data_IF_959404783523
#
_entry.id   IF_959404783523
#
_cell.length_a   1.000
_cell.length_b   1.000
_cell.length_c   1.000
_cell.angle_alpha   90.00
_cell.angle_beta   90.00
_cell.angle_gamma   90.00
#
_symmetry.space_group_name_H-M   'P 1'
#
loop_
_entity.id
_entity.type
_entity.pdbx_description
1 polymer ?
#
# COMPACT_ATOMS: atom_id res chain seq x y z
N UNK A 1 -26.33 2.40 2.80
CA UNK A 1 -26.42 3.53 3.03
C UNK A 1 -24.67 3.64 2.56
N UNK A 2 -24.05 3.49 1.96
CA UNK A 2 -23.04 3.15 1.07
C UNK A 2 -22.01 3.84 1.86
N UNK A 3 -21.02 4.01 3.04
CA UNK A 3 -20.76 4.63 4.17
C UNK A 3 -19.59 5.48 2.71
N UNK A 4 -19.43 6.58 3.04
CA UNK A 4 -19.11 7.83 2.40
C UNK A 4 -17.14 7.57 3.44
N UNK A 5 -16.75 6.37 3.67
CA UNK A 5 -15.28 6.42 4.13
C UNK A 5 -14.25 5.51 2.88
N UNK A 6 -13.55 6.82 3.23
CA UNK A 6 -12.38 7.23 2.05
C UNK A 6 -11.42 7.35 2.92
N UNK A 7 -10.35 7.17 2.41
CA UNK A 7 -8.82 7.97 3.09
C UNK A 7 -8.83 9.05 2.11
N UNK A 8 -8.76 10.27 2.54
CA UNK A 8 -8.74 11.30 2.08
C UNK A 8 -7.05 12.34 2.63
N UNK A 9 -6.55 13.22 1.53
CA UNK A 9 -5.29 13.27 1.89
C UNK A 9 -5.05 15.15 1.50
N UNK A 10 -5.35 16.34 2.26
CA UNK A 10 -5.79 17.74 2.17
C UNK A 10 -4.39 18.08 2.08
N UNK A 11 -3.90 18.65 1.26
CA UNK A 11 -2.96 19.76 1.35
C UNK A 11 -1.35 19.26 1.88
N UNK A 12 -0.99 17.71 2.12
CA UNK A 12 0.25 17.38 2.80
C UNK A 12 1.50 18.28 2.17
N UNK A 13 1.98 18.91 3.46
CA UNK A 13 3.05 19.72 3.25
C UNK A 13 4.06 18.84 3.73
N UNK A 14 5.72 18.39 3.37
CA UNK A 14 6.83 18.20 4.27
C UNK A 14 7.66 19.06 4.12
N UNK A 15 9.04 19.09 4.97
CA UNK A 15 9.82 20.36 4.83
C UNK A 15 10.80 19.69 5.47
N UNK A 16 12.50 19.30 5.00
CA UNK A 16 13.31 18.96 5.51
C UNK A 16 14.43 19.89 5.77
N UNK A 17 14.73 20.95 6.63
CA UNK A 17 15.57 21.92 6.33
C UNK A 17 14.90 22.98 5.72
N UNK A 18 15.42 23.49 4.24
CA UNK A 18 15.28 23.84 3.64
C UNK A 18 14.35 23.24 2.17
N UNK A 19 15.04 22.04 1.79
CA UNK A 19 14.30 21.39 1.19
C UNK A 19 13.23 21.04 1.61
N UNK A 20 11.66 21.34 0.67
CA UNK A 20 10.34 20.96 0.19
C UNK A 20 10.49 19.68 0.00
N UNK A 21 10.07 18.23 0.58
CA UNK A 21 10.28 17.05 0.21
C UNK A 21 8.53 16.52 -0.52
N UNK A 22 7.85 17.31 -0.13
CA UNK A 22 6.09 17.28 -0.29
C UNK A 22 5.45 18.84 0.00
N UNK A 23 4.89 19.32 -1.02
CA UNK A 23 4.56 20.89 -1.18
C UNK A 23 3.12 21.04 -1.69
N UNK A 24 1.90 20.48 -0.67
CA UNK A 24 0.49 20.62 -0.57
C UNK A 24 -0.16 19.67 -1.70
N UNK A 25 0.36 18.34 -1.79
CA UNK A 25 -0.46 17.02 -1.80
C UNK A 25 -1.97 16.47 -1.32
N UNK A 26 -2.71 16.44 -2.38
CA UNK A 26 -3.98 16.02 -2.45
C UNK A 26 -4.65 14.78 -3.39
N UNK A 27 -5.15 14.04 -2.38
CA UNK A 27 -5.36 12.39 -3.13
C UNK A 27 -6.14 11.87 -2.40
N UNK A 28 -7.29 10.82 -2.84
CA UNK A 28 -8.15 9.93 -2.45
C UNK A 28 -8.11 8.63 -2.74
N UNK A 29 -8.53 7.74 -1.79
CA UNK A 29 -8.77 6.26 -2.49
C UNK A 29 -10.19 5.98 -1.51
N UNK A 30 -11.16 5.42 -2.57
CA UNK A 30 -12.46 4.86 -2.27
C UNK A 30 -11.93 3.90 -1.62
N UNK A 31 -13.20 2.88 -1.18
CA UNK A 31 -13.18 1.60 -1.08
C UNK A 31 -13.41 0.37 -1.78
N UNK A 32 -12.23 -0.93 -2.19
CA UNK A 32 -12.77 -1.57 -3.67
C UNK A 32 -11.90 -0.78 -4.61
N UNK A 33 -10.90 0.31 -4.43
CA UNK A 33 -10.43 1.36 -5.58
C UNK A 33 -8.78 0.53 -5.56
N UNK A 34 -8.26 0.60 -6.61
CA UNK A 34 -6.77 0.75 -6.80
C UNK A 34 -6.08 1.96 -7.47
N UNK A 35 -5.63 2.77 -6.17
CA UNK A 35 -5.25 4.13 -6.42
C UNK A 35 -3.70 4.07 -6.76
N UNK A 36 -3.17 4.64 -8.06
CA UNK A 36 -1.42 4.70 -7.91
C UNK A 36 -1.09 6.15 -7.26
N UNK A 37 0.20 5.91 -6.83
CA UNK A 37 1.26 7.09 -6.87
C UNK A 37 2.27 6.79 -7.47
N UNK A 38 2.47 7.66 -8.62
CA UNK A 38 3.61 7.66 -9.48
C UNK A 38 4.25 8.14 -9.89
N UNK A 39 5.83 8.42 -10.20
CA UNK A 39 6.62 9.16 -10.12
C UNK A 39 8.28 9.02 -10.65
N UNK A 40 9.34 10.10 -11.06
CA UNK A 40 10.36 9.44 -10.82
C UNK A 40 10.92 9.83 -9.17
N UNK A 41 11.97 9.10 -8.90
CA UNK A 41 13.08 8.72 -8.23
C UNK A 41 12.88 10.34 -7.11
N UNK A 42 12.67 10.92 -5.88
CA UNK A 42 12.51 11.62 -5.32
C UNK A 42 11.58 12.58 -5.26
N UNK A 43 10.58 12.19 -6.12
CA UNK A 43 9.23 13.12 -6.82
C UNK A 43 8.47 13.42 -5.04
N UNK A 44 9.07 12.65 -3.93
CA UNK A 44 8.36 12.92 -3.07
C UNK A 44 7.00 11.17 -2.43
N UNK A 45 6.61 10.52 -3.53
CA UNK A 45 6.28 8.94 -3.05
C UNK A 45 6.18 8.47 -1.71
N UNK A 46 7.34 7.83 -1.22
CA UNK A 46 7.89 7.33 0.41
C UNK A 46 7.45 7.99 1.16
N UNK A 47 7.86 9.71 0.84
CA UNK A 47 7.28 10.86 1.70
C UNK A 47 5.65 10.90 2.24
N UNK A 48 4.71 10.79 1.22
CA UNK A 48 3.97 10.97 1.44
C UNK A 48 3.06 9.56 1.99
N UNK A 49 3.44 8.66 1.51
CA UNK A 49 3.15 7.33 2.41
C UNK A 49 3.05 7.25 3.83
N UNK A 50 4.44 7.52 4.04
CA UNK A 50 5.41 7.65 5.45
C UNK A 50 4.09 9.05 6.60
N UNK A 51 3.71 10.16 5.82
CA UNK A 51 3.08 10.96 6.05
C UNK A 51 1.65 10.41 6.60
N UNK A 52 1.13 9.73 5.60
CA UNK A 52 -0.46 9.14 5.40
C UNK A 52 -0.76 7.70 6.59
N UNK A 53 0.84 6.84 6.62
CA UNK A 53 0.86 5.69 7.44
C UNK A 53 1.12 6.50 9.09
N UNK A 54 1.29 7.63 9.08
CA UNK A 54 1.88 7.93 10.48
C UNK A 54 3.50 7.76 10.96
N UNK A 55 4.11 7.53 10.21
CA UNK A 55 5.57 7.29 10.32
C UNK A 55 6.32 8.75 10.68
N UNK A 56 5.98 9.72 9.99
CA UNK A 56 6.48 10.98 9.91
C UNK A 56 5.23 12.30 9.78
N UNK A 57 5.27 12.95 10.83
CA UNK A 57 4.55 13.99 10.88
C UNK A 57 4.77 15.12 9.71
N UNK A 58 3.52 15.52 9.27
CA UNK A 58 3.22 16.43 8.20
C UNK A 58 3.26 17.82 8.75
N UNK A 59 4.38 19.12 8.30
CA UNK A 59 4.58 20.42 8.53
C UNK A 59 3.35 20.91 8.55
N UNK A 60 2.35 20.52 7.76
CA UNK A 60 1.20 21.40 7.21
C UNK A 60 -0.13 20.32 6.83
N UNK A 61 -1.31 20.14 6.27
CA UNK A 61 -2.28 19.68 5.79
C UNK A 61 -2.99 18.55 6.58
N UNK A 62 -3.97 17.52 6.19
CA UNK A 62 -4.51 16.68 6.89
C UNK A 62 -4.77 15.76 6.21
N UNK A 63 -4.91 14.22 7.19
CA UNK A 63 -5.53 12.96 6.75
C UNK A 63 -6.57 12.66 7.53
N UNK A 64 -7.65 11.86 6.56
CA UNK A 64 -9.12 11.72 6.95
C UNK A 64 -8.58 10.28 6.71
N UNK A 65 -9.94 9.22 7.61
CA UNK A 65 -9.92 8.32 7.20
C UNK A 65 -11.82 7.99 7.85
N UNK A 66 -12.25 8.04 6.97
CA UNK A 66 -13.63 8.58 6.86
C UNK A 66 -14.11 9.82 6.65
N UNK A 67 -14.54 10.30 8.59
CA UNK A 67 -15.28 11.23 9.24
C UNK A 67 -13.88 11.69 9.72
N UNK A 68 -12.82 10.85 10.23
CA UNK A 68 -12.01 10.92 11.26
C UNK A 68 -10.80 11.84 10.97
N UNK A 69 -10.22 12.81 10.99
CA UNK A 69 -8.86 13.17 11.37
C UNK A 69 -7.64 12.51 11.95
N UNK A 70 -7.28 11.68 11.35
CA UNK A 70 -6.32 10.96 12.08
C UNK A 70 -4.49 11.25 11.26
N UNK A 71 -4.34 12.67 11.47
CA UNK A 71 -3.33 13.42 11.25
C UNK A 71 -2.45 13.35 12.26
N UNK A 72 -2.54 13.46 13.45
CA UNK A 72 -1.50 13.54 14.52
C UNK A 72 -1.84 11.75 14.98
N UNK A 73 -2.69 10.78 14.56
CA UNK A 73 -2.03 9.78 15.26
C UNK A 73 -1.41 8.73 14.76
N UNK A 74 -0.42 8.24 16.08
CA UNK A 74 0.48 7.24 15.15
C UNK A 74 -0.10 6.00 14.14
N UNK A 75 0.68 5.41 13.85
CA UNK A 75 0.85 4.15 13.26
C UNK A 75 -0.42 3.22 13.60
N UNK A 76 -0.43 2.65 15.28
CA UNK A 76 -0.72 1.75 15.62
C UNK A 76 -2.04 1.69 15.83
N UNK A 77 -2.52 3.20 15.45
CA UNK A 77 -4.01 3.83 15.52
C UNK A 77 -4.65 3.81 14.89
N UNK A 78 -3.55 4.47 13.61
CA UNK A 78 -4.05 4.48 12.04
C UNK A 78 -4.44 2.96 11.64
N UNK A 79 -3.50 1.60 12.45
CA UNK A 79 -4.14 0.46 11.52
C UNK A 79 -5.07 -0.32 12.52
N UNK A 80 -5.28 0.36 13.65
CA UNK A 80 -7.08 0.04 14.33
C UNK A 80 -8.03 0.43 13.76
N UNK A 81 -8.01 1.54 12.93
CA UNK A 81 -9.00 2.20 12.27
C UNK A 81 -8.89 1.75 11.09
N UNK A 82 -8.46 0.86 10.43
CA UNK A 82 -8.10 -0.29 9.31
C UNK A 82 -7.51 0.37 8.53
N UNK A 83 -6.25 0.77 8.77
CA UNK A 83 -5.22 1.55 7.60
C UNK A 83 -3.97 0.69 8.18
N UNK A 84 -3.46 -0.23 6.66
CA UNK A 84 -2.57 -0.91 7.15
C UNK A 84 -1.21 -0.67 5.86
N UNK A 85 -0.37 -1.43 6.38
CA UNK A 85 1.12 -1.05 5.18
C UNK A 85 1.93 -1.96 4.66
N UNK A 86 2.28 -2.09 3.93
CA UNK A 86 3.36 -3.15 2.93
C UNK A 86 4.67 -2.29 2.98
N UNK A 87 5.35 -2.09 3.53
CA UNK A 87 6.43 -1.78 3.34
C UNK A 87 7.40 -2.20 1.53
N UNK A 88 8.63 -1.49 1.63
CA UNK A 88 9.57 -1.96 0.45
C UNK A 88 10.59 -2.99 1.28
N UNK A 89 10.84 -2.91 2.46
CA UNK A 89 11.54 -3.67 3.07
C UNK A 89 11.07 -4.81 3.36
N UNK A 90 11.52 -6.10 3.41
CA UNK A 90 11.08 -7.00 4.03
C UNK A 90 11.03 -7.05 5.13
N UNK A 91 9.64 -7.39 5.79
CA UNK A 91 8.86 -7.40 6.70
C UNK A 91 8.44 -8.49 8.15
N UNK A 92 8.96 -9.48 7.81
CA UNK A 92 8.49 -10.78 8.25
C UNK A 92 10.09 -10.71 9.41
N UNK A 93 9.29 -11.84 10.70
CA UNK A 93 10.10 -12.00 11.58
C UNK A 93 10.86 -13.29 11.07
N UNK A 94 12.33 -13.16 10.72
CA UNK A 94 12.64 -14.29 10.04
C UNK A 94 12.84 -15.51 10.69
N UNK A 95 13.22 -15.56 12.36
CA UNK A 95 13.15 -16.40 13.29
C UNK A 95 11.97 -17.29 13.12
N UNK A 96 11.09 -16.51 13.34
CA UNK A 96 9.61 -16.96 13.29
C UNK A 96 9.17 -18.09 11.98
N UNK A 97 7.92 -18.75 12.39
CA UNK A 97 7.38 -19.40 11.07
C UNK A 97 6.78 -18.87 10.64
N UNK A 98 5.40 -19.11 9.63
CA UNK A 98 4.71 -18.45 9.01
C UNK A 98 3.43 -18.12 9.83
N UNK A 99 2.86 -19.32 10.96
CA UNK A 99 2.03 -19.12 12.04
C UNK A 99 2.47 -17.94 12.86
N UNK A 100 3.88 -18.25 13.52
CA UNK A 100 3.87 -17.20 14.42
C UNK A 100 3.91 -16.12 14.05
N UNK A 101 4.24 -15.72 12.49
CA UNK A 101 4.49 -14.34 11.88
C UNK A 101 3.15 -13.44 12.27
N UNK A 102 2.03 -14.46 11.84
CA UNK A 102 0.75 -14.22 11.49
C UNK A 102 -0.14 -13.90 13.67
N UNK A 103 0.22 -14.97 14.07
CA UNK A 103 -0.29 -14.65 15.24
C UNK A 103 0.35 -13.30 16.41
N UNK A 104 1.85 -13.47 15.98
CA UNK A 104 2.71 -12.48 16.63
C UNK A 104 1.93 -10.63 16.06
N UNK A 105 0.73 -10.93 15.22
CA UNK A 105 0.41 -9.64 14.80
C UNK A 105 -1.08 -9.83 15.59
N UNK A 106 -1.81 -10.64 15.34
CA UNK A 106 -3.03 -10.48 15.83
C UNK A 106 -2.99 -10.90 17.98
N UNK A 107 -2.30 -11.41 18.20
CA UNK A 107 -2.03 -10.68 19.64
C UNK A 107 -2.29 -9.65 20.31
N UNK A 108 -2.02 -8.90 19.49
CA UNK A 108 -2.79 -6.76 19.73
C UNK A 108 -3.78 -6.73 18.97
N UNK A 109 -5.09 -7.84 18.71
CA UNK A 109 -5.78 -7.77 18.74
C UNK A 109 -6.91 -8.58 19.46
N UNK A 110 -8.09 -7.22 19.55
CA UNK A 110 -9.40 -8.02 20.69
C UNK A 110 -10.08 -9.36 20.21
N UNK A 111 -9.20 -10.30 19.88
CA UNK A 111 -9.95 -11.51 19.39
C UNK A 111 -9.48 -12.51 20.40
N UNK A 112 -9.82 -14.06 20.88
CA UNK A 112 -9.80 -14.53 21.42
C UNK A 112 -8.84 -15.94 20.78
N UNK A 113 -8.54 -16.98 21.66
CA UNK A 113 -7.77 -17.51 20.89
C UNK A 113 -7.88 -18.81 20.00
N UNK A 114 -9.03 -19.13 19.92
CA UNK A 114 -9.89 -19.71 18.54
C UNK A 114 -9.85 -19.09 17.60
N UNK A 115 -10.83 -17.57 17.66
CA UNK A 115 -10.59 -16.56 16.45
C UNK A 115 -9.30 -15.96 16.09
N UNK A 116 -8.13 -15.97 16.85
CA UNK A 116 -6.45 -15.84 16.20
C UNK A 116 -6.70 -17.29 15.12
N UNK A 117 -6.66 -18.44 15.60
CA UNK A 117 -6.70 -19.66 15.16
C UNK A 117 -7.20 -19.83 13.80
N UNK A 118 -8.63 -19.48 13.96
CA UNK A 118 -9.29 -18.92 12.67
C UNK A 118 -8.80 -18.34 11.82
N UNK A 119 -8.65 -17.16 12.13
CA UNK A 119 -8.42 -15.65 11.05
C UNK A 119 -6.82 -16.83 10.24
N UNK A 120 -5.56 -16.84 11.35
CA UNK A 120 -4.22 -17.72 10.95
C UNK A 120 -4.68 -18.77 9.71
N UNK A 121 -5.35 -19.73 9.75
CA UNK A 121 -6.23 -20.94 9.03
C UNK A 121 -6.58 -19.20 7.86
N UNK A 122 -7.56 -19.36 7.69
CA UNK A 122 -8.27 -18.09 6.89
C UNK A 122 -7.01 -17.39 5.68
N UNK A 123 -6.26 -17.06 6.30
CA UNK A 123 -5.17 -16.13 5.79
C UNK A 123 -3.96 -16.92 4.93
N UNK A 124 -3.60 -18.01 6.08
CA UNK A 124 -3.02 -19.25 4.80
C UNK A 124 -3.35 -19.25 3.48
N UNK A 125 -4.94 -20.00 3.73
CA UNK A 125 -5.76 -20.34 2.56
C UNK A 125 -5.79 -19.18 1.09
N UNK A 126 -6.55 -18.15 1.80
CA UNK A 126 -6.61 -16.89 1.25
C UNK A 126 -5.46 -16.74 0.05
N UNK A 127 -4.26 -16.54 0.94
CA UNK A 127 -2.61 -16.18 0.11
C UNK A 127 -1.98 -17.10 -0.34
N UNK A 128 -2.47 -18.56 -0.20
CA UNK A 128 -1.43 -20.06 -0.67
C UNK A 128 -0.83 -20.35 0.02
N UNK A 129 -0.62 -20.31 1.29
CA UNK A 129 0.91 -20.27 2.20
C UNK A 129 0.47 -21.05 3.40
N UNK A 130 -0.75 -22.29 3.32
CA UNK A 130 -1.01 -23.02 4.35
C UNK A 130 0.16 -24.02 4.30
N UNK A 131 0.77 -24.77 3.11
CA UNK A 131 1.83 -25.84 3.03
C UNK A 131 3.24 -25.11 3.91
N UNK A 132 3.20 -23.80 3.72
CA UNK A 132 4.54 -23.21 4.58
C UNK A 132 3.98 -22.63 5.77
N UNK A 133 3.41 -23.54 6.66
CA UNK A 133 2.73 -22.60 7.36
C UNK A 133 3.68 -22.76 8.84
N UNK A 134 4.60 -23.89 9.13
CA UNK A 134 5.35 -24.68 9.77
C UNK A 134 6.64 -24.28 9.81
N UNK A 135 7.03 -23.80 7.90
CA UNK A 135 8.74 -23.05 7.60
C UNK A 135 9.05 -22.11 8.47
N UNK A 136 10.05 -21.60 8.52
CA UNK A 136 10.81 -20.47 9.23
C UNK A 136 10.73 -19.63 7.87
N UNK A 137 10.52 -18.35 8.51
CA UNK A 137 10.63 -17.68 7.21
C UNK A 137 11.84 -17.10 6.77
N UNK A 138 13.12 -17.42 7.37
CA UNK A 138 14.20 -16.92 6.51
C UNK A 138 14.62 -18.22 5.48
N UNK A 139 13.76 -19.30 5.32
CA UNK A 139 13.41 -20.74 4.59
C UNK A 139 12.76 -19.71 3.20
N UNK A 140 11.73 -19.15 3.22
CA UNK A 140 10.78 -18.89 2.30
C UNK A 140 11.68 -18.27 0.76
N UNK A 141 10.88 -18.49 -0.34
CA UNK A 141 11.80 -17.61 -1.45
C UNK A 141 11.24 -16.35 -1.75
N UNK A 142 11.37 -15.23 -2.50
CA UNK A 142 10.77 -14.07 -2.57
C UNK A 142 9.28 -14.13 -2.58
N UNK A 143 9.03 -14.83 -3.64
CA UNK A 143 7.25 -14.62 -3.81
C UNK A 143 6.60 -14.91 -2.22
N UNK A 144 7.03 -16.51 -1.67
CA UNK A 144 6.11 -16.90 -0.73
C UNK A 144 6.15 -15.89 0.15
N UNK A 145 7.60 -15.82 0.46
CA UNK A 145 7.85 -14.28 1.63
C UNK A 145 6.94 -13.28 1.59
N UNK A 146 6.65 -12.56 0.29
CA UNK A 146 5.65 -11.76 -0.05
C UNK A 146 4.40 -11.78 0.47
N UNK A 147 4.20 -12.97 0.03
CA UNK A 147 2.58 -13.31 0.23
C UNK A 147 2.66 -13.14 2.21
N UNK A 148 3.14 -13.95 2.60
CA UNK A 148 3.39 -13.80 3.63
C UNK A 148 3.42 -12.43 4.42
N UNK A 149 4.03 -11.38 4.22
CA UNK A 149 3.83 -9.98 4.50
C UNK A 149 2.70 -9.25 4.26
N UNK A 150 1.75 -9.64 3.17
CA UNK A 150 0.64 -9.53 2.73
C UNK A 150 -0.33 -10.14 3.51
N UNK A 151 -0.01 -11.73 3.89
CA UNK A 151 -1.07 -11.72 5.49
C UNK A 151 -1.04 -11.30 6.58
N UNK A 152 0.76 -10.48 6.86
CA UNK A 152 0.44 -9.99 8.27
C UNK A 152 0.20 -8.71 7.89
N UNK A 153 -0.20 -7.79 6.89
CA UNK A 153 -1.04 -6.40 6.75
C UNK A 153 -2.34 -6.80 6.60
N UNK A 154 -3.34 -7.94 6.63
CA UNK A 154 -4.16 -8.86 6.78
C UNK A 154 -4.67 -8.64 7.64
N UNK A 155 -3.92 -9.09 8.53
CA UNK A 155 -4.21 -9.32 10.35
C UNK A 155 -5.29 -8.43 10.53
N UNK A 156 -5.03 -7.28 10.28
CA UNK A 156 -5.78 -6.05 11.20
C UNK A 156 -7.22 -6.04 10.49
N UNK A 157 -7.56 -6.48 9.41
CA UNK A 157 -8.75 -6.73 8.70
C UNK A 157 -9.31 -4.90 8.08
N UNK A 158 -7.89 -4.50 7.11
CA UNK A 158 -7.56 -3.25 6.71
C UNK A 158 -8.79 -3.54 5.86
N UNK A 159 -9.32 -1.65 6.04
CA UNK A 159 -10.11 -0.87 4.65
C UNK A 159 -9.44 -0.78 3.83
N UNK A 160 -8.22 -0.12 4.11
CA UNK A 160 -7.32 0.65 2.86
C UNK A 160 -5.82 0.06 3.33
N UNK A 161 -5.33 -0.37 2.42
CA UNK A 161 -3.67 -0.68 2.25
C UNK A 161 -3.27 -0.33 1.27
N UNK A 162 -1.94 0.28 2.23
CA UNK A 162 -0.97 1.05 1.46
C UNK A 162 0.17 0.21 0.62
N UNK A 163 0.45 0.04 -0.36
CA UNK A 163 1.89 -0.65 -0.84
C UNK A 163 3.24 -0.30 -1.39
N UNK A 164 4.17 -0.21 -0.66
CA UNK A 164 5.26 0.98 -1.18
C UNK A 164 6.14 -0.48 -1.90
N UNK A 165 6.40 0.03 -3.45
CA UNK A 165 6.99 -0.21 -3.93
C UNK A 165 6.71 -2.32 -4.07
N UNK A 166 5.43 -2.49 -4.20
CA UNK A 166 5.46 -4.37 -3.76
C UNK A 166 6.23 -5.00 -4.70
N UNK A 167 6.25 -4.62 -6.44
CA UNK A 167 6.86 -5.48 -7.29
C UNK A 167 8.34 -5.03 -7.46
N UNK A 168 9.24 -4.57 -6.34
CA UNK A 168 10.38 -3.98 -6.64
C UNK A 168 11.48 -5.12 -6.19
N UNK A 169 12.25 -5.51 -7.63
CA UNK A 169 13.58 -6.66 -7.28
C UNK A 169 12.36 -8.15 -7.06
N UNK A 170 11.46 -8.33 -7.69
CA UNK A 170 10.74 -9.46 -7.60
C UNK A 170 10.32 -10.58 -9.03
N UNK A 171 10.26 -11.54 -9.05
CA UNK A 171 10.48 -12.22 -10.78
C UNK A 171 8.80 -11.83 -11.01
N UNK A 172 9.17 -11.86 -13.21
CA UNK A 172 8.00 -11.37 -13.41
C UNK A 172 6.82 -12.10 -12.91
N UNK A 173 7.07 -13.97 -12.86
CA UNK A 173 6.01 -14.74 -12.74
C UNK A 173 4.88 -14.12 -11.37
N UNK A 174 5.79 -14.30 -10.81
CA UNK A 174 5.57 -13.53 -9.05
C UNK A 174 4.57 -11.81 -9.08
N UNK A 175 4.89 -11.27 -9.62
CA UNK A 175 4.77 -10.28 -10.36
C UNK A 175 3.15 -10.17 -10.82
N UNK A 176 2.87 -10.88 -11.36
CA UNK A 176 1.73 -11.32 -12.12
C UNK A 176 0.77 -12.28 -10.90
N UNK A 177 1.24 -12.60 -10.08
CA UNK A 177 0.77 -13.48 -8.95
C UNK A 177 0.40 -12.35 -8.23
N UNK A 178 1.01 -11.45 -7.58
CA UNK A 178 1.15 -10.56 -6.60
C UNK A 178 -0.10 -9.68 -7.25
N UNK A 179 0.04 -9.22 -8.55
CA UNK A 179 -1.38 -8.09 -9.42
C UNK A 179 -2.49 -9.00 -8.83
N UNK A 180 -2.78 -10.18 -9.23
CA UNK A 180 -4.19 -11.11 -9.19
C UNK A 180 -4.41 -10.50 -7.56
N UNK A 181 -3.96 -10.65 -6.79
CA UNK A 181 -3.99 -10.98 -5.17
C UNK A 181 -4.62 -9.63 -4.87
N UNK A 182 -3.62 -8.44 -5.41
CA UNK A 182 -4.49 -6.97 -5.40
C UNK A 182 -5.59 -7.00 -5.88
N UNK A 183 -5.93 -7.21 -7.14
CA UNK A 183 -7.21 -7.28 -7.77
C UNK A 183 -8.08 -7.93 -7.15
N UNK A 184 -7.91 -9.19 -6.48
CA UNK A 184 -9.00 -10.18 -5.21
C UNK A 184 -9.24 -8.99 -4.17
N UNK A 185 -8.22 -8.59 -3.49
CA UNK A 185 -8.57 -7.54 -2.49
C UNK A 185 -9.00 -6.21 -2.91
N UNK A 186 -8.74 -5.98 -4.08
CA UNK A 186 -9.92 -4.42 -4.59
C UNK A 186 -11.53 -5.40 -4.55
N UNK A 187 -11.68 -6.23 -5.02
CA UNK A 187 -12.88 -7.46 -5.05
C UNK A 187 -13.76 -6.94 -3.69
N UNK A 188 -12.75 -7.65 -2.43
CA UNK A 188 -13.53 -7.80 -1.06
C UNK A 188 -13.49 -6.33 -0.72
N UNK A 189 -13.63 -5.15 -1.46
CA UNK A 189 -13.60 -3.81 -0.94
C UNK A 189 -13.01 -3.10 -0.46
N UNK A 190 -11.53 -3.63 -0.30
CA UNK A 190 -10.67 -3.27 0.05
C UNK A 190 -9.60 -2.17 -0.86
N UNK A 191 -9.70 -0.32 -0.50
CA UNK A 191 -9.23 0.03 -1.00
C UNK A 191 -7.45 0.44 -0.99
N UNK A 192 -6.73 0.33 -1.76
CA UNK A 192 -5.41 0.01 -2.11
C UNK A 192 -4.83 1.81 -2.68
N UNK A 193 -3.59 2.03 -2.41
CA UNK A 193 -2.96 3.01 -2.82
C UNK A 193 -1.59 2.65 -2.85
N UNK A 194 -0.83 2.22 -3.97
CA UNK A 194 0.50 1.60 -4.74
C UNK A 194 0.80 2.68 -4.84
N UNK A 195 2.60 2.32 -4.63
CA UNK A 195 3.98 3.13 -5.69
C UNK A 195 4.65 2.15 -5.93
N UNK A 196 4.95 2.15 -7.09
CA UNK A 196 6.70 1.45 -7.79
C UNK A 196 6.83 1.93 -9.06
N UNK A 197 7.90 1.54 -8.78
CA UNK A 197 9.00 2.16 -10.13
C UNK A 197 8.83 1.37 -11.40
N UNK A 198 8.00 0.33 -10.97
CA UNK A 198 7.35 -0.81 -12.55
C UNK A 198 6.65 0.02 -12.85
N UNK A 199 6.28 0.88 -13.79
CA UNK A 199 5.03 2.17 -14.28
C UNK A 199 4.03 0.70 -14.51
N UNK A 200 4.67 0.05 -15.48
CA UNK A 200 3.65 -0.89 -16.45
C UNK A 200 2.85 -1.59 -15.58
N UNK A 201 3.64 -2.33 -14.67
CA UNK A 201 2.68 -3.49 -13.50
C UNK A 201 1.69 -2.85 -12.77
N UNK A 202 1.96 -1.08 -12.41
CA UNK A 202 1.48 -0.41 -11.47
C UNK A 202 0.00 -0.01 -12.77
N UNK A 203 -0.06 0.24 -14.01
CA UNK A 203 -0.83 0.84 -14.23
C UNK A 203 -1.95 -0.33 -15.48
N UNK A 204 -1.32 -1.57 -14.98
CA UNK A 204 -2.17 -2.84 -15.50
C UNK A 204 -3.20 -2.85 -14.33
N UNK A 205 -3.05 -2.56 -13.54
CA UNK A 205 -4.23 -3.09 -12.35
C UNK A 205 -4.47 -1.74 -11.40
N UNK A 206 -4.32 -0.68 -11.49
CA UNK A 206 -5.17 0.42 -11.02
C UNK A 206 -6.15 0.95 -11.76
N UNK A 207 -7.34 1.74 -11.07
CA UNK A 207 -8.01 2.05 -11.84
C UNK A 207 -7.99 3.52 -11.95
N UNK A 208 -7.19 4.06 -11.11
CA UNK A 208 -6.56 5.53 -11.64
C UNK A 208 -5.19 5.90 -11.21
N UNK A 209 -4.46 7.35 -11.59
CA UNK A 209 -3.51 6.94 -10.67
C UNK A 209 -3.06 8.61 -11.00
N UNK A 210 -2.30 8.85 -9.88
CA UNK A 210 -1.75 10.20 -9.75
C UNK A 210 -0.34 10.15 -9.55
N UNK A 211 0.39 11.23 -10.50
CA UNK A 211 1.52 11.41 -11.08
C UNK A 211 2.19 12.57 -10.08
N UNK A 212 3.41 11.98 -9.30
CA UNK A 212 3.76 13.56 -8.15
C UNK A 212 5.01 13.82 -9.20
N UNK A 213 5.19 14.88 -8.84
CA UNK A 213 6.69 15.26 -10.12
C UNK A 213 6.92 16.86 -9.06
N UNK A 214 8.34 16.66 -7.98
CA UNK A 214 9.00 17.84 -7.42
C UNK A 214 7.59 17.78 -6.17
N UNK A 215 7.07 17.10 -5.77
CA UNK A 215 6.69 17.10 -4.23
C UNK A 215 4.94 17.65 -4.52
N UNK A 216 4.71 17.79 -5.67
CA UNK A 216 3.30 18.37 -6.04
C UNK A 216 2.50 17.49 -7.22
N UNK A 217 1.26 16.59 -6.89
CA UNK A 217 0.34 16.36 -8.02
C UNK A 217 0.96 17.19 -9.51
N UNK A 218 0.99 16.31 -10.35
CA UNK A 218 1.31 16.89 -11.76
C UNK A 218 -0.21 16.64 -12.47
N UNK A 219 -0.72 15.55 -12.79
CA UNK A 219 -1.95 15.05 -13.19
C UNK A 219 -2.54 13.84 -12.32
N UNK A 220 -3.81 13.45 -12.93
CA UNK A 220 -4.53 12.64 -12.15
C UNK A 220 -5.18 11.88 -12.85
N UNK A 221 -5.65 10.62 -13.57
CA UNK A 221 -6.36 9.92 -14.54
C UNK A 221 -6.22 8.40 -14.55
N UNK A 222 -6.97 7.48 -15.36
CA UNK A 222 -6.80 6.48 -15.78
C UNK A 222 -5.65 5.93 -16.00
N UNK A 223 -5.70 4.93 -16.39
CA UNK A 223 -4.28 4.66 -17.18
C UNK A 223 -4.37 5.13 -18.89
N UNK A 224 -5.11 4.86 -19.52
CA UNK A 224 -5.70 5.26 -20.95
C UNK A 224 -5.04 6.86 -20.90
N UNK A 225 -5.46 7.77 -20.05
CA UNK A 225 -5.67 9.32 -19.99
C UNK A 225 -4.19 9.51 -19.62
N UNK A 226 -3.42 9.09 -18.31
CA UNK A 226 -1.88 9.48 -18.57
C UNK A 226 -1.13 8.36 -19.57
N UNK A 227 -1.48 7.74 -20.47
CA UNK A 227 -0.35 7.03 -21.37
C UNK A 227 -0.32 8.30 -22.66
N UNK A 228 -1.47 8.92 -22.73
CA UNK A 228 -2.17 10.12 -23.71
C UNK A 228 -1.70 11.05 -23.57
N UNK A 229 -1.42 11.81 -22.20
CA UNK A 229 -0.92 12.98 -21.53
C UNK A 229 0.41 13.52 -22.24
N UNK A 230 0.48 14.38 -22.58
CA UNK A 230 1.73 14.77 -23.55
C UNK A 230 3.03 15.24 -22.21
N UNK A 231 2.53 15.91 -20.94
CA UNK A 231 3.48 16.14 -19.86
C UNK A 231 3.55 14.52 -18.68
N UNK A 232 2.67 14.19 -18.84
CA UNK A 232 3.09 12.67 -18.31
C UNK A 232 4.16 11.63 -18.79
N UNK A 233 4.19 12.01 -20.32
CA UNK A 233 5.18 11.18 -21.14
C UNK A 233 6.56 12.03 -21.22
N UNK A 234 6.51 13.55 -21.08
CA UNK A 234 7.62 14.35 -21.56
C UNK A 234 8.27 14.11 -20.02
N UNK A 235 7.45 13.81 -18.43
CA UNK A 235 8.17 14.10 -17.38
C UNK A 235 8.50 12.90 -16.18
N UNK A 236 7.81 11.96 -17.17
CA UNK A 236 7.95 10.52 -16.13
C UNK A 236 7.30 9.24 -17.58
N UNK A 237 6.88 9.35 -17.80
CA UNK A 237 6.94 8.12 -18.79
C UNK A 237 7.94 7.96 -19.69
N UNK A 238 8.19 8.91 -20.42
CA UNK A 238 8.78 8.96 -21.71
C UNK A 238 8.18 8.41 -23.07
N UNK A 239 8.78 9.66 -24.17
CA UNK A 239 8.18 9.21 -25.16
C UNK A 239 7.68 7.98 -25.87
N UNK A 240 8.83 7.03 -25.61
CA UNK A 240 8.50 5.67 -26.13
C UNK A 240 7.79 4.48 -25.31
N UNK A 241 7.08 5.12 -24.10
CA UNK A 241 6.84 4.14 -23.24
C UNK A 241 5.22 3.45 -23.98
N UNK A 242 5.13 2.22 -23.74
CA UNK A 242 3.88 1.60 -24.25
C UNK A 242 3.38 0.88 -22.99
N UNK A 243 2.29 0.40 -23.40
CA UNK A 243 1.77 -0.78 -22.34
C UNK A 243 2.13 -2.54 -23.25
#
# INVERSE_FOLDING_TARGET
>A
MESNYKLIVKNLVKRYGKKTAVSGIELEVNPGEVVGLLGPNGAGKTTSFYMIIGLIRPNDGQVFLGDSEITKFPMYKRARLGLSYLPQEPSVFRSLTVEENLHAILEFMPLSKSQRAERVHQLCEDLDIEKLRDQKAFTLSGGERRRVEVARALCTDPKFLLLDEPFAGIDPIVVAELQKLIVGLRERGIGILITDHNVREVLSIVDRAYIIFEGKILIEGNSEYLLNDEKAREIYLGEKFKM
#
